data_IF_415374660156
#
_entry.id   IF_415374660156
#
_cell.length_a   1.000
_cell.length_b   1.000
_cell.length_c   1.000
_cell.angle_alpha   90.00
_cell.angle_beta   90.00
_cell.angle_gamma   90.00
#
_symmetry.space_group_name_H-M   'P 1'
#
loop_
_entity.id
_entity.type
_entity.pdbx_description
1 polymer ?
#
# COMPACT_ATOMS: atom_id res chain seq x y z
N UNK A 1 11.98 -13.91 -16.27
CA UNK A 1 12.16 -14.47 -15.98
C UNK A 1 11.92 -14.02 -14.27
N UNK A 2 10.98 -14.97 -13.01
CA UNK A 2 10.72 -13.70 -11.87
C UNK A 2 11.14 -13.54 -11.10
N UNK A 3 10.17 -12.88 -10.23
CA UNK A 3 11.20 -12.03 -8.77
C UNK A 3 12.44 -13.21 -8.12
N UNK A 4 13.59 -12.39 -7.86
CA UNK A 4 14.18 -13.69 -7.03
C UNK A 4 13.92 -13.26 -5.36
N UNK A 5 13.21 -13.86 -4.61
CA UNK A 5 12.89 -14.09 -3.23
C UNK A 5 13.80 -14.80 -3.10
N UNK A 6 14.99 -15.04 -1.73
CA UNK A 6 16.15 -15.39 -1.49
C UNK A 6 15.35 -17.29 -0.62
N UNK A 7 16.23 -18.25 -0.91
CA UNK A 7 15.96 -19.31 -0.76
C UNK A 7 15.94 -20.03 0.69
N UNK A 8 15.47 -20.92 1.38
CA UNK A 8 15.11 -21.51 2.39
C UNK A 8 16.78 -22.80 2.71
N UNK A 9 16.98 -22.03 4.23
CA UNK A 9 18.34 -22.72 4.37
C UNK A 9 18.04 -24.29 4.58
N UNK A 10 18.95 -25.30 3.67
CA UNK A 10 18.43 -26.65 4.46
C UNK A 10 18.55 -27.35 5.48
N UNK A 11 17.80 -27.96 6.43
CA UNK A 11 18.04 -29.00 7.08
C UNK A 11 18.93 -30.43 6.98
N UNK A 12 20.01 -30.54 7.60
CA UNK A 12 20.51 -31.49 7.02
C UNK A 12 19.76 -32.98 7.24
N UNK A 13 19.89 -33.56 6.83
CA UNK A 13 19.00 -35.36 6.92
C UNK A 13 20.30 -35.93 7.70
N UNK A 14 19.60 -36.64 8.50
CA UNK A 14 20.45 -38.02 8.91
C UNK A 14 19.88 -38.89 8.40
N UNK A 15 20.95 -39.86 7.52
CA UNK A 15 20.42 -41.28 7.59
C UNK A 15 20.29 -41.95 8.39
N UNK A 16 19.15 -43.02 8.27
CA UNK A 16 19.58 -44.13 8.82
C UNK A 16 18.67 -45.40 7.68
N UNK A 17 19.50 -46.67 7.67
CA UNK A 17 19.08 -47.80 7.30
C UNK A 17 18.03 -48.63 7.38
N UNK A 18 17.34 -49.48 6.34
CA UNK A 18 16.71 -50.21 6.74
C UNK A 18 17.09 -51.22 7.17
N UNK A 19 16.12 -52.07 8.27
CA UNK A 19 15.91 -52.94 8.98
C UNK A 19 14.59 -53.56 9.14
N UNK A 20 13.71 -54.41 9.35
CA UNK A 20 12.85 -55.55 8.66
C UNK A 20 11.93 -55.61 9.26
N UNK A 21 10.47 -56.65 8.34
CA UNK A 21 9.66 -57.13 8.97
C UNK A 21 8.58 -57.19 10.37
N UNK A 22 7.20 -57.59 9.37
CA UNK A 22 6.17 -58.13 9.84
C UNK A 22 5.14 -57.58 10.82
N UNK A 23 4.15 -57.35 9.89
CA UNK A 23 2.89 -58.19 10.66
C UNK A 23 1.89 -57.08 11.03
N UNK A 24 0.30 -57.27 9.95
CA UNK A 24 -1.23 -57.18 10.40
C UNK A 24 -1.95 -55.69 9.93
N UNK A 25 -2.54 -56.14 9.34
CA UNK A 25 -3.80 -55.70 8.85
C UNK A 25 -4.91 -56.35 9.76
N UNK A 26 -6.01 -55.74 9.42
CA UNK A 26 -7.05 -54.39 8.88
C UNK A 26 -8.09 -53.78 10.10
N UNK A 27 -8.68 -52.89 10.10
CA UNK A 27 -10.31 -52.56 9.66
C UNK A 27 -10.39 -50.97 10.65
N UNK A 28 -11.02 -50.64 9.80
CA UNK A 28 -12.63 -49.50 9.76
C UNK A 28 -13.01 -49.17 11.46
N UNK A 29 -13.18 -47.76 11.14
CA UNK A 29 -14.31 -46.94 11.89
C UNK A 29 -14.27 -45.60 12.29
N UNK A 30 -15.49 -45.11 11.37
CA UNK A 30 -16.12 -43.87 11.65
C UNK A 30 -16.79 -44.01 12.77
N UNK A 31 -17.21 -42.90 13.39
CA UNK A 31 -18.31 -42.20 14.15
C UNK A 31 -17.68 -41.22 14.65
N UNK A 32 -19.28 -40.22 14.29
CA UNK A 32 -19.49 -38.57 15.06
C UNK A 32 -20.40 -39.19 15.89
N UNK A 33 -20.03 -37.93 17.42
CA UNK A 33 -20.79 -37.53 18.07
C UNK A 33 -20.54 -36.41 19.33
N UNK A 34 -20.96 -35.33 18.84
CA UNK A 34 -21.69 -34.29 19.71
C UNK A 34 -21.55 -33.86 21.13
N UNK A 35 -21.21 -32.50 21.27
CA UNK A 35 -21.71 -32.01 22.65
C UNK A 35 -20.00 -31.74 23.99
N UNK A 36 -20.61 -30.26 24.18
CA UNK A 36 -21.16 -28.92 24.50
C UNK A 36 -20.23 -27.93 25.09
N UNK A 37 -20.73 -26.55 25.00
CA UNK A 37 -19.43 -25.53 24.97
C UNK A 37 -19.64 -25.19 26.88
N UNK A 38 -18.33 -24.01 26.83
CA UNK A 38 -18.22 -23.84 28.07
C UNK A 38 -18.85 -22.58 28.23
N UNK A 39 -19.24 -22.15 29.64
CA UNK A 39 -20.29 -21.51 30.54
C UNK A 39 -19.49 -19.94 30.82
N UNK A 40 -20.56 -19.08 30.69
CA UNK A 40 -20.42 -17.99 30.87
C UNK A 40 -20.63 -17.20 31.93
N UNK A 41 -20.39 -15.94 33.02
CA UNK A 41 -20.97 -14.94 33.53
C UNK A 41 -19.96 -13.60 33.91
N UNK A 42 -20.78 -12.36 34.42
CA UNK A 42 -21.92 -12.35 34.88
C UNK A 42 -22.62 -11.54 33.58
N UNK A 43 -24.29 -11.32 33.41
CA UNK A 43 -24.85 -10.21 32.52
C UNK A 43 -25.23 -8.84 33.67
N UNK A 44 -25.55 -7.85 32.53
CA UNK A 44 -26.26 -6.78 32.91
C UNK A 44 -26.74 -6.06 31.80
N UNK A 45 -27.59 -5.24 31.48
CA UNK A 45 -28.98 -5.70 30.93
C UNK A 45 -28.95 -5.31 29.56
N UNK A 46 -29.85 -6.37 28.98
CA UNK A 46 -30.14 -6.61 27.34
C UNK A 46 -31.32 -5.52 27.27
N UNK A 47 -30.50 -4.41 26.48
CA UNK A 47 -31.07 -3.67 25.22
C UNK A 47 -30.67 -4.25 23.97
N UNK A 48 -31.82 -5.06 23.34
CA UNK A 48 -31.06 -5.33 22.24
C UNK A 48 -31.81 -4.31 21.01
N UNK A 49 -30.59 -3.70 20.45
CA UNK A 49 -30.65 -2.96 19.23
C UNK A 49 -29.38 -1.69 19.12
N UNK A 50 -28.60 -1.97 17.86
CA UNK A 50 -28.96 -2.71 16.38
C UNK A 50 -27.59 -3.19 15.99
N UNK A 51 -27.07 -4.19 16.62
CA UNK A 51 -25.95 -4.73 15.86
C UNK A 51 -26.36 -5.61 14.51
N UNK A 52 -27.37 -5.75 14.18
CA UNK A 52 -28.15 -5.68 12.82
C UNK A 52 -28.41 -4.53 11.68
N UNK A 53 -28.40 -3.05 12.19
CA UNK A 53 -28.67 -2.18 11.27
C UNK A 53 -26.99 -1.78 11.19
N UNK A 54 -25.80 -2.13 11.58
CA UNK A 54 -25.14 -1.15 11.32
C UNK A 54 -24.16 -1.91 9.81
N UNK A 55 -25.00 -2.88 9.21
CA UNK A 55 -24.11 -3.72 7.78
C UNK A 55 -24.89 -2.91 7.02
N UNK A 56 -25.66 -1.71 6.60
CA UNK A 56 -25.93 -0.86 5.59
C UNK A 56 -25.46 0.52 5.39
N UNK A 57 -24.79 0.96 6.27
CA UNK A 57 -24.14 2.26 6.10
C UNK A 57 -22.85 1.84 6.03
N UNK A 58 -22.28 2.13 4.71
CA UNK A 58 -20.91 2.32 4.56
C UNK A 58 -19.79 3.37 4.85
N UNK A 59 -19.19 3.32 5.20
CA UNK A 59 -18.04 4.47 5.89
C UNK A 59 -18.40 5.65 5.06
N UNK A 60 -19.08 6.70 5.85
CA UNK A 60 -18.51 8.54 5.48
C UNK A 60 -17.70 8.69 5.31
N UNK A 61 -17.70 9.39 3.79
CA UNK A 61 -16.29 9.38 3.38
C UNK A 61 -16.28 10.73 3.93
N UNK A 62 -14.90 11.50 4.44
CA UNK A 62 -14.51 13.23 4.47
C UNK A 62 -13.67 13.69 3.56
N UNK A 63 -14.37 14.82 2.74
CA UNK A 63 -13.41 15.21 1.61
C UNK A 63 -12.18 15.79 2.38
N UNK A 64 -11.34 15.32 1.34
CA UNK A 64 -9.96 16.11 1.61
C UNK A 64 -9.67 17.28 1.22
N UNK A 65 -9.28 18.10 1.94
CA UNK A 65 -9.44 20.03 1.52
C UNK A 65 -8.38 19.91 0.19
N UNK A 66 -9.15 21.37 -0.17
CA UNK A 66 -8.17 21.54 -1.27
C UNK A 66 -8.19 22.76 -1.35
N UNK A 67 -6.83 23.56 -1.81
CA UNK A 67 -5.97 24.73 -1.57
C UNK A 67 -5.29 25.18 -2.98
N UNK A 68 -6.04 26.12 -3.41
CA UNK A 68 -5.65 26.97 -4.88
C UNK A 68 -4.41 28.00 -4.43
N UNK A 69 -3.23 27.82 -4.99
CA UNK A 69 -2.62 29.29 -5.17
C UNK A 69 -1.71 29.13 -3.78
N UNK A 70 -1.43 27.66 -3.78
CA UNK A 70 -0.33 27.35 -2.18
C UNK A 70 1.20 27.96 -3.36
N UNK A 71 1.88 28.52 -2.55
CA UNK A 71 3.32 28.88 -2.74
C UNK A 71 3.99 28.15 -1.92
N UNK A 72 5.48 27.92 -2.43
CA UNK A 72 6.38 27.23 -1.41
C UNK A 72 6.58 27.57 0.14
N UNK A 73 6.68 28.69 0.51
CA UNK A 73 6.70 29.32 1.96
C UNK A 73 4.84 29.01 2.58
N UNK A 74 4.09 29.35 1.87
CA UNK A 74 3.04 29.09 2.86
C UNK A 74 2.23 27.28 2.52
N UNK A 75 3.27 26.77 1.68
CA UNK A 75 3.09 25.33 1.99
C UNK A 75 3.23 25.37 3.29
N UNK A 76 5.13 25.64 3.20
CA UNK A 76 5.65 24.87 4.40
C UNK A 76 5.16 25.57 6.23
N UNK A 77 5.14 26.52 5.96
CA UNK A 77 4.09 27.19 7.37
C UNK A 77 2.99 26.44 7.81
N UNK A 78 1.99 26.71 6.80
CA UNK A 78 0.74 26.72 7.45
C UNK A 78 0.47 25.14 6.81
N UNK A 79 0.83 24.89 5.61
CA UNK A 79 0.21 22.89 5.15
C UNK A 79 1.13 21.90 5.86
N UNK A 80 2.18 21.54 5.14
CA UNK A 80 3.21 20.84 5.86
C UNK A 80 3.19 20.33 7.00
N UNK A 81 3.15 21.46 8.30
CA UNK A 81 3.27 20.89 9.24
C UNK A 81 1.43 20.50 9.88
N UNK A 82 0.80 20.36 9.47
CA UNK A 82 -0.26 19.92 9.75
C UNK A 82 -0.44 18.45 9.75
N UNK A 83 0.60 18.02 8.80
CA UNK A 83 0.43 16.57 8.22
C UNK A 83 -0.71 15.30 8.45
N UNK A 84 -1.61 16.37 7.84
CA UNK A 84 -3.41 16.10 6.97
C UNK A 84 -2.94 15.93 5.58
N UNK A 85 -3.46 15.32 4.78
CA UNK A 85 -3.54 15.26 3.31
C UNK A 85 -4.40 16.77 2.63
N UNK A 86 -3.65 16.83 1.79
CA UNK A 86 -4.36 18.09 0.47
C UNK A 86 -4.01 17.82 -0.66
N UNK A 87 -5.21 18.03 -1.27
CA UNK A 87 -5.25 18.94 -2.84
C UNK A 87 -4.65 20.00 -3.12
N UNK A 88 -3.53 19.98 -4.01
CA UNK A 88 -3.35 21.43 -4.26
C UNK A 88 -3.43 21.89 -6.04
N UNK A 89 -4.15 23.19 -6.37
CA UNK A 89 -4.81 23.16 -6.95
C UNK A 89 -3.77 24.03 -7.77
N UNK A 90 -4.18 24.24 -9.38
CA UNK A 90 -3.82 25.53 -10.14
C UNK A 90 -1.70 25.89 -10.39
N UNK A 91 -0.98 24.32 -10.23
CA UNK A 91 0.70 24.62 -9.92
C UNK A 91 0.59 24.52 -11.32
N UNK A 92 1.82 24.98 -11.37
CA UNK A 92 2.83 25.82 -12.79
C UNK A 92 3.27 23.70 -12.36
N UNK A 93 3.31 22.59 -13.37
CA UNK A 93 3.86 21.77 -13.54
C UNK A 93 4.47 21.31 -14.81
N UNK A 94 4.87 22.69 -15.76
CA UNK A 94 5.56 22.38 -16.84
C UNK A 94 4.28 22.20 -18.05
N UNK A 95 5.26 21.72 -19.14
CA UNK A 95 4.70 21.23 -20.31
C UNK A 95 3.88 19.74 -20.43
N UNK A 96 3.94 19.43 -19.43
CA UNK A 96 3.53 17.68 -19.10
C UNK A 96 2.22 17.69 -19.57
N UNK A 97 1.20 18.62 -18.55
CA UNK A 97 -0.32 18.67 -18.68
C UNK A 97 -0.74 18.87 -20.01
N UNK A 98 -0.15 19.52 -20.91
CA UNK A 98 -0.69 19.17 -21.77
C UNK A 98 -0.15 18.75 -23.21
N UNK A 99 0.92 18.33 -22.68
CA UNK A 99 1.76 17.33 -24.44
C UNK A 99 1.47 15.77 -23.93
N UNK A 100 1.58 15.28 -22.63
CA UNK A 100 1.10 13.86 -22.17
C UNK A 100 0.37 13.45 -23.20
N UNK A 101 -0.13 13.22 -24.35
CA UNK A 101 -1.12 12.48 -25.25
C UNK A 101 -0.59 11.79 -25.38
N UNK A 102 -1.13 10.47 -25.34
CA UNK A 102 -0.59 8.70 -25.22
C UNK A 102 0.12 8.71 -26.61
N UNK A 103 0.21 9.14 -27.48
CA UNK A 103 0.52 9.14 -28.86
C UNK A 103 1.88 10.11 -28.90
N UNK A 104 2.61 11.12 -28.02
CA UNK A 104 3.11 11.88 -27.23
C UNK A 104 4.53 10.78 -26.64
N UNK A 105 3.43 10.71 -25.48
CA UNK A 105 4.08 9.34 -24.79
C UNK A 105 5.04 8.06 -25.15
N UNK A 106 4.14 7.81 -26.41
CA UNK A 106 4.30 6.57 -27.14
C UNK A 106 5.93 6.72 -28.19
N UNK A 107 6.31 7.91 -28.64
CA UNK A 107 7.35 8.56 -28.83
C UNK A 107 8.93 8.93 -28.17
N UNK A 108 8.17 9.81 -27.04
CA UNK A 108 9.00 10.28 -26.26
C UNK A 108 10.25 9.41 -26.22
N UNK A 109 10.15 8.01 -25.53
CA UNK A 109 10.98 7.26 -24.67
C UNK A 109 11.27 5.84 -25.82
N UNK A 110 10.97 6.12 -26.85
CA UNK A 110 10.85 4.74 -27.54
C UNK A 110 10.43 3.25 -27.23
N UNK A 111 11.60 2.73 -28.09
CA UNK A 111 11.02 0.93 -27.33
C UNK A 111 11.85 0.74 -26.37
N UNK A 112 12.07 1.20 -25.31
CA UNK A 112 12.61 1.41 -23.71
C UNK A 112 12.17 0.07 -22.80
N UNK A 113 12.22 -0.92 -22.45
CA UNK A 113 11.95 -1.84 -21.84
C UNK A 113 10.97 -1.48 -20.09
N UNK A 114 10.29 -2.15 -20.05
CA UNK A 114 9.34 -1.39 -18.85
C UNK A 114 8.57 -2.28 -18.18
N UNK A 115 9.05 -2.43 -16.69
CA UNK A 115 8.35 -3.98 -16.17
C UNK A 115 7.18 -3.15 -15.45
N UNK A 116 6.34 -3.65 -16.28
CA UNK A 116 4.97 -4.05 -15.75
C UNK A 116 4.05 -4.75 -15.01
N UNK A 117 2.84 -4.97 -14.30
CA UNK A 117 1.83 -5.56 -14.13
C UNK A 117 0.70 -5.47 -14.75
N UNK A 118 0.47 -6.75 -14.93
CA UNK A 118 -0.82 -7.29 -15.60
C UNK A 118 -1.93 -8.34 -15.38
N UNK A 119 -2.95 -7.64 -14.86
CA UNK A 119 -4.18 -7.91 -14.11
C UNK A 119 -5.56 -8.51 -15.37
N UNK A 120 -5.98 -9.84 -15.28
CA UNK A 120 -6.72 -9.94 -15.67
C UNK A 120 -8.68 -9.71 -15.08
N UNK A 121 -8.29 -8.77 -14.02
CA UNK A 121 -9.02 -8.10 -13.04
C UNK A 121 -9.20 -6.76 -12.46
N UNK A 122 -9.87 -5.65 -12.57
CA UNK A 122 -9.68 -4.48 -12.25
C UNK A 122 -8.63 -4.22 -10.60
N UNK A 123 -9.67 -5.08 -9.90
CA UNK A 123 -8.71 -5.18 -8.09
C UNK A 123 -7.87 -6.13 -8.26
N UNK A 124 -6.47 -5.22 -8.42
CA UNK A 124 -5.01 -5.91 -7.73
C UNK A 124 -5.24 -6.30 -6.61
N UNK A 125 -4.33 -7.70 -6.25
CA UNK A 125 -4.25 -8.12 -4.49
C UNK A 125 -3.03 -8.58 -4.43
N UNK A 126 -2.01 -7.78 -4.40
CA UNK A 126 -0.88 -8.13 -3.47
C UNK A 126 -0.21 -9.73 -3.06
N UNK A 127 -1.59 -9.27 -1.87
CA UNK A 127 -1.28 -10.98 -0.90
C UNK A 127 -1.65 -11.62 -1.88
N UNK A 128 -2.45 -11.58 -2.29
CA UNK A 128 -2.85 -13.40 -3.21
C UNK A 128 -1.74 -12.91 -4.59
N UNK A 129 -1.60 -11.91 -4.80
CA UNK A 129 -0.90 -11.96 -6.29
C UNK A 129 -1.58 -12.35 -7.49
N UNK A 130 -2.62 -11.89 -7.38
CA UNK A 130 -3.87 -11.79 -8.49
C UNK A 130 -3.39 -11.11 -9.89
N UNK A 131 -2.25 -10.82 -10.07
CA UNK A 131 -1.54 -10.12 -11.35
C UNK A 131 -0.41 -10.73 -11.47
N UNK A 132 0.14 -10.67 -12.81
CA UNK A 132 1.51 -10.83 -13.38
C UNK A 132 2.67 -9.87 -13.88
N UNK A 133 3.83 -10.01 -13.60
CA UNK A 133 4.49 -9.19 -14.01
C UNK A 133 4.83 -9.92 -15.12
N UNK A 134 5.11 -8.70 -16.54
CA UNK A 134 5.90 -8.39 -17.68
C UNK A 134 6.62 -7.83 -17.96
N UNK A 135 7.30 -7.88 -19.13
CA UNK A 135 8.00 -6.47 -19.97
C UNK A 135 7.50 -5.98 -21.30
N UNK A 136 7.64 -5.28 -21.30
CA UNK A 136 6.81 -4.45 -22.82
C UNK A 136 7.97 -3.15 -22.90
N UNK A 137 8.16 -3.12 -24.76
CA UNK A 137 8.68 -1.94 -24.96
C UNK A 137 7.49 -0.58 -24.53
N UNK A 138 8.26 0.34 -23.99
CA UNK A 138 6.99 1.58 -23.47
C UNK A 138 6.21 2.06 -24.17
N UNK A 139 6.24 2.21 -25.82
CA UNK A 139 5.86 3.11 -26.60
C UNK A 139 4.24 1.81 -26.73
N UNK A 140 4.78 0.69 -27.07
CA UNK A 140 3.36 -0.74 -26.51
C UNK A 140 2.97 -0.95 -25.55
N UNK A 141 3.29 -0.14 -24.20
CA UNK A 141 2.82 -0.64 -23.13
C UNK A 141 2.11 0.55 -23.19
N UNK A 142 2.39 2.09 -23.20
CA UNK A 142 1.59 3.11 -23.35
C UNK A 142 0.40 2.78 -24.10
N UNK A 143 -0.02 2.84 -25.14
CA UNK A 143 -0.95 2.26 -26.16
C UNK A 143 -1.88 0.90 -25.24
N UNK A 144 -1.46 0.08 -25.33
CA UNK A 144 -2.32 -0.87 -24.35
C UNK A 144 -2.61 -0.10 -23.09
N UNK A 145 -1.86 0.56 -22.42
CA UNK A 145 -2.97 0.83 -21.38
C UNK A 145 -3.58 1.69 -21.43
N UNK A 146 -3.95 1.96 -22.66
CA UNK A 146 -4.83 3.35 -22.87
C UNK A 146 -5.70 2.68 -23.51
N UNK A 147 -5.89 1.46 -23.95
CA UNK A 147 -6.72 0.75 -24.22
C UNK A 147 -7.86 -0.35 -23.33
N UNK A 148 -9.35 0.06 -24.08
CA UNK A 148 -10.29 -1.18 -22.99
C UNK A 148 -10.25 -2.31 -22.97
N UNK A 149 -10.14 -2.93 -24.77
CA UNK A 149 -9.74 -4.13 -25.02
C UNK A 149 -8.75 -4.50 -26.19
N UNK A 150 -7.87 -5.49 -25.90
CA UNK A 150 -6.73 -5.34 -26.63
C UNK A 150 -6.49 -6.39 -27.75
N UNK A 151 -6.26 -6.49 -28.37
CA UNK A 151 -5.81 -7.32 -29.76
C UNK A 151 -4.28 -8.02 -29.37
N UNK A 152 -3.60 -7.64 -28.59
CA UNK A 152 -2.75 -8.26 -28.38
C UNK A 152 -2.54 -8.75 -26.92
N UNK A 153 -2.99 -9.80 -25.84
CA UNK A 153 -2.57 -9.85 -24.71
C UNK A 153 -1.69 -10.99 -23.94
N UNK A 154 -1.53 -10.83 -22.73
CA UNK A 154 -0.58 -11.93 -22.29
C UNK A 154 -1.81 -12.83 -21.07
N UNK A 155 -3.13 -12.30 -20.71
CA UNK A 155 -3.75 -13.19 -19.74
C UNK A 155 -5.10 -12.91 -20.72
N UNK A 156 -5.89 -11.64 -20.83
CA UNK A 156 -7.24 -11.90 -21.54
C UNK A 156 -7.04 -10.38 -22.35
N UNK A 157 -8.26 -10.76 -23.30
CA UNK A 157 -8.81 -9.63 -24.21
C UNK A 157 -8.95 -7.88 -23.30
N UNK A 158 -9.34 -8.02 -21.90
CA UNK A 158 -9.86 -7.48 -21.34
C UNK A 158 -8.79 -6.70 -19.89
N UNK A 159 -7.86 -7.15 -20.27
CA UNK A 159 -6.27 -7.35 -18.96
C UNK A 159 -6.10 -5.71 -18.94
N UNK A 160 -5.88 -5.30 -17.75
CA UNK A 160 -5.34 -4.36 -16.98
C UNK A 160 -3.61 -4.16 -17.18
N UNK A 161 -3.56 -2.93 -17.27
CA UNK A 161 -1.83 -2.76 -17.32
C UNK A 161 -1.42 -1.61 -16.12
N UNK A 162 -0.28 -1.94 -15.02
CA UNK A 162 -0.04 -1.23 -14.65
C UNK A 162 1.77 -1.03 -14.48
N UNK A 163 2.29 0.12 -14.85
CA UNK A 163 3.52 0.48 -14.41
C UNK A 163 3.70 1.46 -13.50
N UNK A 164 4.68 1.10 -12.46
CA UNK A 164 5.31 1.93 -11.11
C UNK A 164 7.27 1.64 -11.76
N UNK A 165 7.76 2.59 -12.10
CA UNK A 165 8.83 2.85 -12.66
C UNK A 165 9.67 2.31 -11.13
N UNK A 166 11.02 1.88 -11.34
CA UNK A 166 11.93 1.24 -10.67
C UNK A 166 13.14 1.66 -11.18
N UNK A 167 14.17 2.06 -10.03
CA UNK A 167 15.65 2.28 -10.59
C UNK A 167 16.43 1.35 -11.11
N UNK A 168 17.23 1.31 -12.23
CA UNK A 168 18.38 0.64 -12.98
C UNK A 168 18.33 -0.45 -12.19
N UNK A 169 18.87 -0.51 -11.43
CA UNK A 169 18.99 -1.97 -10.47
C UNK A 169 18.08 -1.73 -8.91
N UNK A 170 16.99 -2.08 -9.20
CA UNK A 170 16.27 -1.92 -8.32
C UNK A 170 16.73 -2.63 -6.77
N UNK A 171 17.35 -3.26 -6.64
CA UNK A 171 17.79 -3.54 -5.43
C UNK A 171 18.78 -2.27 -4.68
N UNK A 172 19.20 -1.71 -5.48
CA UNK A 172 20.35 -0.45 -5.10
C UNK A 172 20.08 0.76 -5.25
N UNK A 173 19.07 0.87 -6.56
CA UNK A 173 18.57 2.26 -7.55
C UNK A 173 17.41 2.64 -6.89
N UNK A 174 17.01 3.84 -6.14
CA UNK A 174 15.81 4.34 -6.01
C UNK A 174 14.88 4.71 -7.55
N UNK A 175 13.48 4.55 -8.11
CA UNK A 175 13.65 5.31 -9.12
C UNK A 175 13.80 6.85 -9.30
N UNK A 176 13.96 7.60 -10.22
CA UNK A 176 14.25 8.74 -10.26
C UNK A 176 13.65 9.36 -12.06
N UNK A 177 12.94 9.84 -12.47
CA UNK A 177 12.20 9.98 -13.45
C UNK A 177 13.21 10.80 -14.55
N UNK A 178 13.89 11.14 -13.70
CA UNK A 178 14.92 12.12 -14.75
C UNK A 178 16.49 11.10 -15.20
N UNK A 179 16.59 10.32 -14.43
CA UNK A 179 17.32 9.29 -14.88
C UNK A 179 16.64 7.82 -15.80
N UNK A 180 15.52 7.89 -15.74
CA UNK A 180 15.00 6.66 -16.48
C UNK A 180 14.27 7.22 -17.33
N UNK A 181 13.90 8.06 -17.18
CA UNK A 181 12.76 8.83 -18.27
C UNK A 181 13.06 10.45 -18.55
N UNK A 182 14.38 10.55 -19.16
CA UNK A 182 14.89 12.11 -18.84
C UNK A 182 14.05 12.88 -19.91
N UNK A 183 13.35 12.48 -21.37
CA UNK A 183 12.92 13.08 -21.98
C UNK A 183 11.72 13.46 -21.70
N UNK A 184 10.64 12.80 -21.08
CA UNK A 184 9.45 12.71 -20.53
C UNK A 184 9.73 13.90 -19.18
N UNK A 185 11.14 13.60 -18.07
CA UNK A 185 11.25 14.65 -17.56
C UNK A 185 11.90 15.95 -17.66
N UNK A 186 11.92 16.48 -18.33
CA UNK A 186 12.28 17.98 -19.13
C UNK A 186 10.68 18.78 -19.34
N UNK A 187 9.56 17.72 -19.41
CA UNK A 187 8.06 18.24 -19.12
C UNK A 187 7.77 18.54 -17.78
N UNK A 188 8.28 17.98 -16.79
CA UNK A 188 7.73 18.36 -15.40
C UNK A 188 8.50 19.40 -14.86
N UNK A 189 7.62 20.26 -14.31
CA UNK A 189 8.04 20.52 -13.47
C UNK A 189 7.54 20.57 -11.68
N UNK A 190 8.51 19.65 -10.83
CA UNK A 190 8.19 19.27 -9.54
C UNK A 190 7.85 20.73 -8.69
N UNK A 191 6.87 20.61 -7.74
CA UNK A 191 7.02 21.69 -6.91
C UNK A 191 7.95 21.66 -5.71
N UNK A 192 8.51 22.61 -5.71
CA UNK A 192 9.78 22.84 -4.86
C UNK A 192 9.34 23.15 -3.44
N UNK A 193 8.17 22.04 -2.84
CA UNK A 193 8.17 21.97 -1.59
C UNK A 193 8.83 21.56 -0.15
N UNK A 194 10.18 20.67 -0.71
CA UNK A 194 10.85 20.17 0.17
C UNK A 194 12.60 20.60 -0.65
N UNK A 195 13.44 20.16 0.31
CA UNK A 195 14.92 21.13 0.36
C UNK A 195 15.34 19.92 -0.46
N UNK A 196 16.48 19.83 -1.54
CA UNK A 196 17.23 19.18 -2.54
C UNK A 196 17.40 17.57 -1.45
N UNK A 197 17.94 18.02 -0.71
CA UNK A 197 18.95 16.91 -0.08
C UNK A 197 17.84 16.26 0.74
N UNK A 198 16.46 16.18 1.13
CA UNK A 198 15.55 15.51 1.38
C UNK A 198 14.89 14.62 0.17
N UNK A 199 15.20 15.03 -1.45
CA UNK A 199 14.52 13.98 -2.33
C UNK A 199 15.03 12.41 -2.07
N UNK A 200 14.19 11.77 -2.51
CA UNK A 200 14.40 10.25 -2.12
C UNK A 200 14.22 9.80 -3.44
N UNK A 201 13.09 9.94 -4.55
CA UNK A 201 12.49 9.07 -5.51
C UNK A 201 11.61 9.94 -6.01
N UNK A 202 11.77 9.99 -7.63
CA UNK A 202 10.25 9.93 -8.29
C UNK A 202 10.26 9.08 -9.10
N UNK A 203 9.00 8.93 -9.17
CA UNK A 203 8.54 7.80 -9.56
C UNK A 203 7.33 8.10 -10.61
N UNK A 204 7.24 7.37 -11.79
CA UNK A 204 5.99 7.40 -12.50
C UNK A 204 5.19 6.09 -13.11
N UNK A 205 4.05 6.45 -12.84
CA UNK A 205 2.81 5.88 -12.47
C UNK A 205 1.84 5.69 -13.98
N UNK A 206 1.64 4.72 -14.26
CA UNK A 206 0.48 4.69 -15.43
C UNK A 206 -0.30 3.26 -15.35
N UNK A 207 -1.47 3.75 -15.68
CA UNK A 207 -2.53 2.87 -15.58
C UNK A 207 -3.66 2.80 -16.19
N UNK A 208 -4.08 1.51 -16.64
CA UNK A 208 -5.49 1.55 -17.82
C UNK A 208 -6.63 1.53 -16.65
N UNK A 209 -7.39 2.59 -17.14
CA UNK A 209 -9.11 3.06 -16.60
C UNK A 209 -9.70 1.62 -15.39
N UNK A 210 -10.35 2.02 -14.90
CA UNK A 210 -10.79 1.02 -13.99
C UNK A 210 -9.34 0.57 -12.94
N UNK A 211 -8.12 0.43 -13.09
CA UNK A 211 -7.32 -0.65 -12.28
C UNK A 211 -7.51 0.28 -10.74
N UNK A 212 -7.25 -0.62 -9.99
CA UNK A 212 -7.30 -0.33 -8.65
C UNK A 212 -6.21 -1.01 -7.78
N UNK A 213 -5.38 -0.23 -6.99
CA UNK A 213 -4.26 -0.87 -6.34
C UNK A 213 -5.05 -1.01 -4.79
N UNK A 214 -4.48 -1.89 -4.28
CA UNK A 214 -4.81 -2.33 -2.62
C UNK A 214 -4.10 -0.95 -1.65
N UNK A 215 -5.06 -1.10 -1.09
CA UNK A 215 -4.30 -0.28 0.16
C UNK A 215 -2.82 -0.22 0.38
N UNK A 216 -2.08 0.62 0.50
CA UNK A 216 -0.87 0.95 1.53
C UNK A 216 -0.33 1.81 2.01
N UNK A 217 0.56 1.84 3.37
CA UNK A 217 1.26 3.38 3.26
C UNK A 217 3.11 3.30 2.70
N UNK A 218 3.17 4.30 2.65
CA UNK A 218 5.06 4.77 2.59
C UNK A 218 5.34 5.58 3.37
N UNK A 219 6.28 5.41 4.03
CA UNK A 219 7.31 6.57 5.14
C UNK A 219 8.36 7.13 4.48
N UNK A 220 7.95 7.64 3.68
CA UNK A 220 8.28 9.31 2.87
C UNK A 220 7.24 9.50 2.93
N UNK A 221 7.18 11.10 2.86
CA UNK A 221 6.15 11.95 2.37
C UNK A 221 6.29 11.77 1.06
N UNK A 222 4.81 12.42 0.40
CA UNK A 222 4.69 12.38 -0.99
C UNK A 222 3.71 13.18 -1.85
N UNK A 223 4.19 13.72 -2.81
CA UNK A 223 3.57 14.74 -3.71
C UNK A 223 3.02 13.44 -5.11
N UNK A 224 1.63 13.04 -5.11
CA UNK A 224 0.94 12.31 -6.16
C UNK A 224 0.63 13.51 -7.12
N UNK A 225 0.71 13.45 -8.23
CA UNK A 225 0.77 14.90 -9.86
C UNK A 225 0.59 14.02 -10.63
N UNK A 226 -0.97 14.19 -10.44
CA UNK A 226 -1.86 14.05 -11.43
C UNK A 226 -1.58 14.69 -12.66
N UNK A 227 -1.18 13.84 -13.69
CA UNK A 227 -0.33 14.28 -15.27
C UNK A 227 -1.68 14.35 -15.91
N UNK A 228 -2.06 13.55 -16.45
CA UNK A 228 -2.79 13.11 -17.40
C UNK A 228 -4.32 12.36 -16.69
N UNK A 229 -5.65 12.56 -16.96
CA UNK A 229 -6.90 11.20 -16.79
C UNK A 229 -7.02 11.47 -15.30
N UNK A 230 -8.33 11.30 -14.70
CA UNK A 230 -8.92 11.37 -13.78
C UNK A 230 -8.38 10.03 -12.47
N UNK A 231 -8.21 10.08 -11.48
CA UNK A 231 -7.85 9.34 -10.47
C UNK A 231 -8.64 9.24 -9.18
N UNK A 232 -9.21 8.58 -8.72
CA UNK A 232 -9.59 8.38 -7.08
C UNK A 232 -8.83 8.13 -6.14
N UNK A 233 -8.75 8.43 -5.35
CA UNK A 233 -7.72 8.66 -4.37
C UNK A 233 -8.82 8.60 -2.84
N UNK A 234 -8.91 7.15 -1.89
CA UNK A 234 -8.90 7.47 -0.64
C UNK A 234 -8.25 6.88 0.37
N UNK A 235 -8.22 7.62 1.47
CA UNK A 235 -6.86 7.53 2.37
C UNK A 235 -7.49 7.63 3.63
N UNK A 236 -6.82 6.49 4.55
CA UNK A 236 -6.89 6.61 6.13
C UNK A 236 -5.59 7.31 7.02
N UNK A 237 -6.20 7.06 8.08
CA UNK A 237 -5.32 8.45 8.91
C UNK A 237 -4.17 6.99 9.65
N UNK A 238 -2.81 7.35 9.96
CA UNK A 238 -1.78 6.61 10.53
C UNK A 238 -2.49 6.05 11.98
N UNK A 239 -3.48 7.02 12.64
CA UNK A 239 -3.94 6.22 13.83
C UNK A 239 -5.10 5.13 13.35
N UNK A 240 -5.84 4.73 12.31
CA UNK A 240 -6.43 3.87 11.96
C UNK A 240 -6.16 2.64 11.77
N UNK A 241 -4.43 1.65 11.99
CA UNK A 241 -3.54 1.25 11.77
C UNK A 241 -4.77 0.07 12.31
N UNK A 242 -5.61 0.16 13.87
CA UNK A 242 -6.08 -1.47 13.76
C UNK A 242 -7.27 -1.89 12.95
N UNK A 243 -7.74 -0.75 12.41
CA UNK A 243 -9.03 -1.18 11.70
C UNK A 243 -8.88 -1.58 10.47
N UNK A 244 -7.70 -1.36 9.81
CA UNK A 244 -7.23 -1.71 8.46
C UNK A 244 -6.46 -3.10 8.20
N UNK A 245 -6.47 -4.21 9.30
CA UNK A 245 -6.17 -5.47 9.39
C UNK A 245 -4.47 -5.44 7.89
N UNK A 246 -3.67 -4.94 8.75
CA UNK A 246 -2.25 -5.35 7.78
C UNK A 246 -1.70 -5.80 7.78
N UNK A 247 -1.19 -6.71 6.96
CA UNK A 247 0.40 -7.63 6.31
C UNK A 247 1.48 -6.42 5.59
N UNK A 248 2.23 -6.13 6.59
CA UNK A 248 3.35 -5.61 6.70
C UNK A 248 2.38 -3.80 6.08
N UNK A 249 2.66 -3.57 5.08
CA UNK A 249 2.57 -2.40 4.98
C UNK A 249 1.17 -1.88 4.42
N UNK A 250 0.68 -3.61 3.88
CA UNK A 250 -0.29 -3.10 2.98
C UNK A 250 -2.28 -3.64 4.08
N UNK A 251 -3.05 -3.30 3.32
CA UNK A 251 -4.66 -3.52 3.88
C UNK A 251 -4.70 -5.13 3.58
N UNK A 252 -5.62 -6.05 4.22
CA UNK A 252 -6.31 -7.14 3.65
C UNK A 252 -7.63 -6.74 2.80
N UNK A 253 -7.88 -5.83 3.44
CA UNK A 253 -9.31 -4.75 2.72
C UNK A 253 -8.97 -4.01 1.52
N UNK A 254 -9.37 -5.38 0.65
CA UNK A 254 -9.49 -4.85 -1.02
C UNK A 254 -10.11 -4.14 -1.50
N UNK A 255 -11.50 -4.18 -1.22
CA UNK A 255 -12.93 -3.42 -1.40
C UNK A 255 -13.53 -2.86 -0.56
N UNK A 256 -12.80 -1.46 -0.74
CA UNK A 256 -13.02 -0.28 0.12
C UNK A 256 -14.53 0.46 0.11
N UNK A 257 -14.97 -0.08 -1.13
CA UNK A 257 -16.09 0.52 -1.30
C UNK A 257 -17.54 -0.55 -0.25
N UNK A 258 -17.19 -1.24 -0.70
CA UNK A 258 -18.02 -2.77 -0.58
C UNK A 258 -17.59 -3.67 0.39
N UNK A 259 -16.33 -3.84 1.89
CA UNK A 259 -15.74 -4.28 2.49
C UNK A 259 -16.69 -5.45 2.98
N UNK A 260 -15.93 -6.83 3.23
CA UNK A 260 -16.17 -7.93 3.84
C UNK A 260 -16.35 -7.33 5.30
N UNK A 261 -17.39 -7.19 5.80
CA UNK A 261 -17.86 -6.95 7.34
C UNK A 261 -17.53 -7.81 7.94
N UNK A 262 -18.15 -9.35 7.84
CA UNK A 262 -17.95 -11.18 8.14
C UNK A 262 -15.89 -10.78 8.86
N UNK A 263 -15.86 -10.65 7.31
CA UNK A 263 -13.82 -11.04 7.48
C UNK A 263 -13.26 -10.28 8.10
N UNK A 264 -13.56 -8.50 7.89
CA UNK A 264 -13.02 -7.34 8.61
C UNK A 264 -13.81 -6.46 9.20
N UNK A 265 -14.33 -6.81 10.46
CA UNK A 265 -15.37 -6.04 11.00
C UNK A 265 -14.86 -4.71 11.53
N UNK A 266 -13.82 -4.93 12.03
CA UNK A 266 -13.70 -3.26 12.87
C UNK A 266 -13.22 -1.92 11.43
N UNK A 267 -13.28 -2.74 10.70
CA UNK A 267 -12.99 -1.66 9.41
C UNK A 267 -13.63 -0.60 9.35
N UNK A 268 -15.35 -1.12 9.83
CA UNK A 268 -16.25 -0.09 9.98
C UNK A 268 -15.77 1.23 10.68
N UNK A 269 -14.56 1.38 11.64
CA UNK A 269 -14.28 2.42 12.46
C UNK A 269 -13.04 3.22 11.86
N UNK A 270 -12.38 3.06 10.58
CA UNK A 270 -11.40 3.16 9.91
C UNK A 270 -12.59 4.67 9.15
N UNK A 271 -11.51 5.67 9.40
CA UNK A 271 -11.90 7.54 8.67
C UNK A 271 -11.92 6.99 7.73
N UNK A 272 -12.77 7.31 6.46
CA UNK A 272 -12.48 7.21 5.25
C UNK A 272 -12.50 9.32 4.98
N UNK A 273 -10.94 8.97 4.23
CA UNK A 273 -10.96 10.35 3.39
C UNK A 273 -11.11 10.44 2.09
N UNK A 274 -11.38 11.17 1.22
CA UNK A 274 -11.66 10.85 -0.57
C UNK A 274 -11.47 12.12 -1.37
N UNK A 275 -10.84 12.24 -2.08
CA UNK A 275 -10.87 12.84 -3.25
C UNK A 275 -10.71 12.37 -4.68
N UNK A 276 -11.26 13.03 -6.06
CA UNK A 276 -10.65 12.75 -7.16
C UNK A 276 -9.73 13.85 -7.83
N UNK A 277 -8.92 13.73 -8.24
CA UNK A 277 -7.67 14.47 -8.78
C UNK A 277 -7.62 14.15 -10.10
N UNK A 278 -8.00 15.35 -11.02
CA UNK A 278 -8.50 16.16 -12.54
C UNK A 278 -6.69 16.04 -12.57
N UNK A 279 -6.44 16.04 -14.05
CA UNK A 279 -5.48 16.70 -14.86
C UNK A 279 -4.94 17.82 -14.32
N UNK A 280 -3.62 18.07 -13.55
CA UNK A 280 -3.08 19.19 -13.24
C UNK A 280 -2.96 19.20 -11.68
N UNK A 281 -3.47 18.46 -11.18
CA UNK A 281 -3.95 18.49 -9.30
C UNK A 281 -2.38 17.72 -8.77
N UNK A 282 -2.45 17.65 -7.68
CA UNK A 282 -1.08 17.40 -6.72
C UNK A 282 -1.36 17.37 -5.34
N UNK A 283 -1.59 16.04 -5.23
CA UNK A 283 -2.29 15.73 -3.83
C UNK A 283 -0.96 15.16 -2.69
N UNK A 284 -0.56 16.30 -1.71
CA UNK A 284 0.17 15.82 -0.59
C UNK A 284 -0.45 14.36 0.00
N UNK A 285 0.62 13.54 0.65
CA UNK A 285 0.43 12.80 1.31
C UNK A 285 1.17 12.34 2.36
N UNK A 286 0.78 12.87 3.43
CA UNK A 286 2.16 12.97 4.51
C UNK A 286 2.47 11.15 4.79
N UNK A 287 3.20 10.69 5.04
CA UNK A 287 4.17 9.74 5.46
C UNK A 287 3.45 9.05 6.59
N UNK A 288 3.30 7.88 6.76
CA UNK A 288 2.37 7.06 6.85
C UNK A 288 0.72 7.14 6.45
N UNK A 289 0.18 7.73 6.05
CA UNK A 289 -0.91 7.59 5.59
C UNK A 289 -1.35 6.67 4.24
N UNK A 290 -2.70 5.87 4.89
CA UNK A 290 -2.68 4.66 3.86
C UNK A 290 -3.60 5.54 3.06
N UNK A 291 -2.87 5.13 1.42
CA UNK A 291 -4.27 5.44 0.39
C UNK A 291 -4.45 4.32 -0.48
N UNK A 292 -5.38 4.43 -0.79
CA UNK A 292 -5.63 3.32 -2.37
C UNK A 292 -6.49 4.17 -3.26
N UNK A 293 -6.30 3.75 -4.39
CA UNK A 293 -5.87 4.96 -5.72
C UNK A 293 -6.84 3.52 -7.09
N UNK A 294 -7.59 4.20 -7.32
CA UNK A 294 -8.22 4.09 -8.36
C UNK A 294 -8.38 4.97 -9.48
N UNK A 295 -7.71 4.45 -10.29
CA UNK A 295 -7.85 4.92 -12.14
C UNK A 295 -8.66 4.75 -13.12
N UNK A 296 -9.89 6.49 -12.76
CA UNK A 296 -11.07 6.47 -13.29
C UNK A 296 -11.24 6.77 -14.65
N UNK A 297 -9.90 6.59 -14.94
CA UNK A 297 -9.40 7.05 -17.20
C UNK A 297 -8.02 6.41 -17.10
N UNK A 298 -7.46 6.37 -18.42
CA UNK A 298 -6.37 5.75 -18.24
C UNK A 298 -5.76 7.17 -18.23
N UNK A 299 -4.48 7.03 -16.95
CA UNK A 299 -3.72 8.28 -17.12
C UNK A 299 -2.26 7.84 -16.47
N UNK A 300 -1.61 9.56 -16.53
CA UNK A 300 -0.17 8.97 -16.16
C UNK A 300 -0.07 10.31 -14.55
N UNK A 301 0.43 9.98 -13.81
CA UNK A 301 0.55 10.19 -12.32
C UNK A 301 2.40 10.31 -12.55
N UNK A 302 3.07 11.33 -11.47
CA UNK A 302 4.37 11.14 -11.02
C UNK A 302 4.15 11.46 -9.78
N UNK A 303 4.73 10.39 -8.83
CA UNK A 303 5.11 10.63 -7.03
C UNK A 303 6.00 11.21 -7.33
N UNK A 304 6.67 12.28 -5.94
CA UNK A 304 7.62 12.52 -5.49
C UNK A 304 7.94 12.21 -4.39
N UNK A 305 8.94 11.03 -3.95
CA UNK A 305 9.18 10.81 -2.46
C UNK A 305 10.28 11.73 -1.85
N UNK A 306 10.02 12.32 -0.45
CA UNK A 306 11.05 13.05 0.06
C UNK A 306 11.01 12.46 1.68
N UNK A 307 12.02 12.82 2.35
CA UNK A 307 12.17 12.08 3.57
C UNK A 307 11.94 13.25 4.69
N UNK A 308 11.13 13.16 5.51
CA UNK A 308 10.53 14.45 6.63
C UNK A 308 11.35 14.33 7.70
N UNK A 309 12.29 13.08 8.12
CA UNK A 309 13.13 13.07 8.90
C UNK A 309 14.28 13.06 8.42
N UNK A 310 15.48 13.31 9.38
CA UNK A 310 17.03 13.20 9.29
C UNK A 310 17.24 11.81 8.22
N UNK A 311 18.32 11.69 7.46
CA UNK A 311 18.56 11.06 6.57
C UNK A 311 19.20 9.58 7.20
N UNK A 312 19.69 9.85 8.52
CA UNK A 312 19.77 8.53 9.11
C UNK A 312 18.80 7.80 9.75
N UNK A 313 18.13 8.09 9.57
CA UNK A 313 16.76 7.55 10.35
C UNK A 313 16.06 6.64 9.56
N UNK A 314 16.31 6.66 8.17
CA UNK A 314 16.14 5.45 6.83
C UNK A 314 17.23 4.50 6.75
N UNK A 315 16.52 3.38 6.50
CA UNK A 315 16.92 2.32 5.99
C UNK A 315 17.61 2.66 4.85
N UNK A 316 19.16 2.34 4.80
CA UNK A 316 19.77 2.91 3.45
C UNK A 316 19.73 1.99 1.93
N UNK A 317 19.22 0.72 2.62
CA UNK A 317 18.46 -0.21 1.66
C UNK A 317 17.46 0.02 1.28
N UNK A 318 16.64 0.68 1.38
CA UNK A 318 15.41 0.90 1.19
C UNK A 318 15.03 1.66 -0.33
N UNK A 319 15.00 1.21 -1.54
CA UNK A 319 15.07 1.54 -2.49
C UNK A 319 13.47 1.96 -2.73
N UNK A 320 12.40 1.71 -2.17
CA UNK A 320 11.24 1.85 -2.16
C UNK A 320 10.26 2.69 -1.46
N UNK A 321 10.98 2.67 -0.68
CA UNK A 321 10.08 3.64 0.34
C UNK A 321 9.24 3.33 1.71
N UNK A 322 9.49 2.07 1.44
CA UNK A 322 8.18 1.24 2.49
C UNK A 322 9.22 0.55 3.71
N UNK A 323 10.06 0.64 3.95
CA UNK A 323 10.73 0.16 5.02
C UNK A 323 10.88 0.94 6.21
N UNK A 324 10.27 0.50 7.05
CA UNK A 324 10.24 1.09 8.75
C UNK A 324 11.50 1.80 8.58
N UNK A 325 11.31 2.93 9.65
CA UNK A 325 12.71 3.85 9.90
C UNK A 325 13.33 3.06 10.98
N UNK A 326 14.62 3.08 11.37
CA UNK A 326 15.85 1.85 11.59
C UNK A 326 15.22 2.02 13.37
N UNK A 327 14.56 3.19 13.74
CA UNK A 327 14.37 2.91 15.43
C UNK A 327 13.27 1.82 15.33
N UNK A 328 12.32 1.92 14.50
CA UNK A 328 11.08 1.24 14.47
C UNK A 328 11.33 -0.06 14.35
N UNK A 329 12.19 -0.08 13.28
CA UNK A 329 12.81 -1.71 12.82
C UNK A 329 13.18 -2.59 14.31
N UNK A 330 14.46 -1.64 14.69
CA UNK A 330 15.12 -2.23 16.72
C UNK A 330 14.04 -2.11 17.46
N UNK A 331 12.82 -1.57 17.10
CA UNK A 331 11.95 -1.98 18.53
C UNK A 331 10.89 -2.73 18.05
N UNK A 332 10.72 -3.16 16.78
CA UNK A 332 9.74 -4.09 16.13
C UNK A 332 10.61 -5.30 16.98
N UNK A 333 11.80 -5.52 16.59
CA UNK A 333 12.37 -6.93 16.62
C UNK A 333 13.04 -7.27 18.12
N UNK A 334 12.94 -5.73 19.13
CA UNK A 334 13.18 -6.07 20.35
C UNK A 334 11.64 -6.28 21.61
N UNK A 335 10.07 -6.04 20.28
CA UNK A 335 9.19 -6.25 20.75
C UNK A 335 9.05 -8.17 21.05
N UNK A 336 9.29 -8.17 19.56
CA UNK A 336 9.69 -9.93 19.27
C UNK A 336 10.22 -10.75 20.26
N UNK A 337 11.44 -10.18 20.92
CA UNK A 337 12.03 -11.01 21.75
C UNK A 337 11.44 -11.00 22.93
N UNK A 338 10.91 -9.93 23.69
CA UNK A 338 10.06 -9.49 24.83
C UNK A 338 8.99 -10.90 24.90
N UNK A 339 7.91 -10.81 23.82
CA UNK A 339 6.99 -11.66 23.41
C UNK A 339 7.84 -13.28 23.70
N UNK A 340 8.85 -13.45 22.65
CA UNK A 340 9.05 -15.05 22.64
C UNK A 340 9.74 -15.18 24.23
N UNK A 341 10.36 -14.43 25.45
CA UNK A 341 10.20 -14.62 26.49
C UNK A 341 9.03 -14.84 27.56
N UNK A 342 7.77 -14.15 26.89
CA UNK A 342 6.55 -14.49 27.26
C UNK A 342 5.79 -16.02 27.33
N UNK A 343 6.58 -16.71 26.17
CA UNK A 343 6.09 -17.79 25.84
C UNK A 343 6.34 -18.52 26.39
N UNK A 344 7.59 -18.78 27.22
CA UNK A 344 8.17 -19.63 28.63
C UNK A 344 6.46 -19.32 29.85
N UNK A 345 5.87 -18.85 29.74
CA UNK A 345 4.47 -18.70 30.70
C UNK A 345 3.20 -19.74 29.94
N UNK A 346 2.60 -20.14 31.45
CA UNK A 346 1.40 -20.28 31.01
C UNK A 346 0.39 -19.17 30.58
N UNK A 347 -0.68 -20.12 29.47
CA UNK A 347 -1.13 -19.13 28.40
C UNK A 347 -2.40 -17.95 28.86
N UNK A 348 -2.84 -18.11 30.32
CA UNK A 348 -3.14 -17.09 31.24
C UNK A 348 -2.19 -15.90 31.66
N UNK A 349 -0.96 -16.69 31.99
CA UNK A 349 -0.17 -15.13 32.14
C UNK A 349 0.31 -14.60 31.19
N UNK A 350 0.34 -15.53 30.20
CA UNK A 350 1.51 -14.75 28.58
C UNK A 350 0.29 -13.46 28.44
N UNK A 351 -1.23 -13.83 28.42
CA UNK A 351 -2.39 -12.73 28.15
C UNK A 351 -1.97 -11.71 28.88
N UNK A 352 -2.49 -11.86 29.68
CA UNK A 352 -2.30 -10.68 31.15
C UNK A 352 -1.36 -10.40 30.93
N UNK A 353 0.12 -10.16 31.12
CA UNK A 353 1.14 -9.66 30.95
C UNK A 353 1.46 -9.31 29.38
N UNK A 354 0.87 -9.67 28.03
CA UNK A 354 0.78 -9.20 27.24
C UNK A 354 -0.28 -8.21 26.85
N UNK A 355 -1.41 -7.74 27.77
CA UNK A 355 -2.41 -6.91 27.95
C UNK A 355 -1.87 -5.86 28.61
N UNK A 356 -1.10 -5.84 29.81
CA UNK A 356 -0.67 -4.96 30.27
C UNK A 356 0.77 -4.25 30.20
N UNK A 357 1.36 -4.85 28.54
CA UNK A 357 1.96 -4.27 28.29
C UNK A 357 2.14 -3.03 27.27
N UNK A 358 0.97 -3.92 26.48
CA UNK A 358 0.07 -3.03 25.73
C UNK A 358 -0.97 -1.77 25.99
N UNK A 359 -0.82 -1.47 27.49
CA UNK A 359 -1.55 -0.99 28.17
C UNK A 359 -0.78 0.54 28.91
N UNK A 360 0.68 -0.38 28.56
CA UNK A 360 1.88 0.63 29.29
C UNK A 360 2.19 1.29 27.74
N UNK A 361 2.63 0.56 26.79
CA UNK A 361 2.78 1.16 25.32
C UNK A 361 1.95 2.55 24.98
N UNK A 362 0.57 1.99 24.99
CA UNK A 362 -0.46 3.11 24.82
C UNK A 362 -0.22 4.33 25.77
N UNK A 363 -0.14 4.05 27.37
CA UNK A 363 0.10 5.32 28.22
C UNK A 363 1.53 5.64 27.55
N UNK A 364 2.62 5.30 27.61
CA UNK A 364 3.73 6.04 27.36
C UNK A 364 4.02 7.08 26.09
N UNK A 365 3.32 5.90 24.85
CA UNK A 365 3.88 6.26 23.53
C UNK A 365 2.91 6.53 23.05
N UNK A 366 1.40 6.59 22.88
CA UNK A 366 0.20 7.15 22.09
C UNK A 366 0.24 8.76 22.53
N UNK A 367 0.05 9.80 21.14
CA UNK A 367 -0.41 10.55 21.58
C UNK A 367 -1.72 10.93 22.43
N UNK A 368 -2.24 11.80 23.01
CA UNK A 368 -3.74 11.77 23.23
C UNK A 368 -4.05 12.98 22.29
N UNK A 369 -3.18 13.71 21.72
CA UNK A 369 -3.97 15.15 21.00
C UNK A 369 -3.73 14.76 19.23
N UNK A 370 -4.63 14.46 18.79
CA UNK A 370 -4.74 15.09 17.45
C UNK A 370 -6.27 14.99 17.29
N UNK A 371 -6.94 16.33 17.52
CA UNK A 371 -8.33 16.48 17.74
C UNK A 371 -8.17 17.03 15.87
#
# INVERSE_FOLDING_TARGET
MAAAVPPPVPQRGRSVRSTGNTGGSPRSAAALRSGRPLPGGPGGPAGAGPAASMAQRGQEAVAVPSLGGVGRERFLQDVYPQRKPVVLKGMELGSCTTKWTVDYLSQAEGSKEVKIHVSAVPQMDFLSKNFVYRTLPFNEFVQRAAEVKHKEYFLSENEKYYLRSVGEDARKDVADIRKQFPVLADDVQIPEYFDKEQFFSSVFRISSAGLQLWTHYDVMDNLLIQVTGRKRVVLYSPQDVPYLYLSGTKSEVLDVDNPDFEKYPLFVKAKRYECYLEAGDVLFIPAMWFHNVISEEFGVAVNVFWKHLPAECYDKSDTYGNKDPTAASRAIQILDRALKTLEELPEEYRDFYARRMVSRIQEKAYRNDYG
#
